data_IF_551038229986
#
_entry.id   IF_551038229986
#
_cell.length_a   1.000
_cell.length_b   1.000
_cell.length_c   1.000
_cell.angle_alpha   90.00
_cell.angle_beta   90.00
_cell.angle_gamma   90.00
#
_symmetry.space_group_name_H-M   'P 1'
#
loop_
_entity.id
_entity.type
_entity.pdbx_description
1 polymer ?
#
# COMPACT_ATOMS: atom_id res chain seq x y z
N UNK A 1 19.13 35.29 -2.52
CA UNK A 1 19.16 34.93 -1.24
C UNK A 1 17.93 34.22 -1.83
N UNK A 2 17.38 32.72 -1.35
CA UNK A 2 16.64 31.79 -1.09
C UNK A 2 16.51 31.41 0.56
N UNK A 3 15.39 32.66 0.83
CA UNK A 3 14.49 32.35 2.46
C UNK A 3 14.33 30.54 2.56
N UNK A 4 15.24 30.13 3.13
CA UNK A 4 14.92 28.74 3.74
C UNK A 4 13.71 29.05 4.98
N UNK A 5 12.23 28.60 4.30
CA UNK A 5 11.35 28.67 4.73
C UNK A 5 11.56 27.58 5.70
N UNK A 6 11.94 26.85 6.98
CA UNK A 6 11.44 26.06 7.50
C UNK A 6 10.03 25.71 8.04
N UNK A 7 9.44 25.02 7.83
CA UNK A 7 7.94 24.41 8.48
C UNK A 7 8.14 24.82 9.65
N UNK A 8 6.75 25.53 9.99
CA UNK A 8 6.51 25.75 11.69
C UNK A 8 6.68 24.44 12.51
N UNK A 9 6.87 25.17 13.85
CA UNK A 9 7.46 23.37 14.33
C UNK A 9 6.07 22.53 14.46
N UNK A 10 6.14 21.48 14.20
CA UNK A 10 5.22 20.49 14.61
C UNK A 10 4.61 19.72 13.68
N UNK A 11 5.07 20.30 12.35
CA UNK A 11 4.00 19.36 11.56
C UNK A 11 4.41 18.09 10.65
N UNK A 12 4.33 16.96 11.07
CA UNK A 12 5.30 16.09 10.12
C UNK A 12 5.52 15.75 8.67
N UNK A 13 6.40 15.66 8.06
CA UNK A 13 6.22 15.91 6.65
C UNK A 13 6.03 14.48 5.92
N UNK A 14 5.02 14.62 5.06
CA UNK A 14 4.15 13.65 4.25
C UNK A 14 4.32 13.33 2.84
N UNK A 15 4.48 12.21 2.63
CA UNK A 15 4.68 12.02 1.23
C UNK A 15 3.61 11.22 0.59
N UNK A 16 2.99 11.21 -0.57
CA UNK A 16 1.98 10.16 -0.96
C UNK A 16 2.28 9.32 -1.27
N UNK A 17 1.44 8.46 -2.22
CA UNK A 17 1.94 7.31 -2.94
C UNK A 17 0.56 7.11 -4.02
N UNK A 18 0.90 6.99 -5.05
CA UNK A 18 0.04 6.42 -5.81
C UNK A 18 0.24 5.31 -6.62
N UNK A 19 -1.14 4.11 -7.08
CA UNK A 19 -0.38 3.17 -8.46
C UNK A 19 -1.75 3.42 -9.42
N UNK A 20 -1.13 3.38 -10.79
CA UNK A 20 -1.64 3.75 -11.74
C UNK A 20 -2.37 2.52 -12.52
N UNK A 21 -1.73 1.09 -11.80
CA UNK A 21 -2.80 0.24 -12.33
C UNK A 21 -3.25 -0.32 -13.46
N UNK A 22 -4.64 -0.15 -13.88
CA UNK A 22 -5.32 -0.19 -15.06
C UNK A 22 -5.82 1.10 -15.35
N UNK A 23 -5.76 2.14 -14.48
CA UNK A 23 -6.77 3.18 -14.85
C UNK A 23 -6.34 4.19 -16.17
N UNK A 24 -7.59 4.80 -16.40
CA UNK A 24 -7.79 5.36 -17.50
C UNK A 24 -6.35 6.79 -17.06
N UNK A 25 -5.31 7.81 -18.39
CA UNK A 25 -5.16 8.87 -17.59
C UNK A 25 -5.37 9.85 -17.25
N UNK A 26 -7.15 9.64 -17.64
CA UNK A 26 -7.43 10.96 -17.56
C UNK A 26 -8.61 10.76 -15.80
N UNK A 27 -8.87 9.82 -15.44
CA UNK A 27 -8.96 9.62 -14.45
C UNK A 27 -7.57 9.72 -13.17
N UNK A 28 -6.49 9.04 -13.59
CA UNK A 28 -5.47 8.59 -12.62
C UNK A 28 -5.32 10.35 -12.64
N UNK A 29 -5.04 11.12 -14.46
CA UNK A 29 -4.86 12.50 -13.81
C UNK A 29 -5.22 13.53 -12.66
N UNK A 30 -6.90 13.29 -12.73
CA UNK A 30 -7.95 13.59 -11.33
C UNK A 30 -7.55 13.21 -10.31
N UNK A 31 -7.60 11.96 -10.01
CA UNK A 31 -7.05 11.44 -8.61
C UNK A 31 -5.72 12.28 -8.23
N UNK A 32 -4.65 12.78 -8.97
CA UNK A 32 -3.49 13.29 -8.55
C UNK A 32 -4.32 15.28 -8.46
N UNK A 33 -4.67 15.82 -9.13
CA UNK A 33 -5.23 17.08 -9.36
C UNK A 33 -6.06 17.36 -7.80
N UNK A 34 -7.12 16.65 -7.52
CA UNK A 34 -8.48 16.28 -6.98
C UNK A 34 -7.74 16.33 -5.02
N UNK A 35 -6.39 15.59 -5.14
CA UNK A 35 -5.50 15.55 -3.85
C UNK A 35 -4.62 16.88 -4.05
N UNK A 36 -4.40 17.51 -4.90
CA UNK A 36 -3.02 18.82 -4.85
C UNK A 36 -1.85 18.47 -5.06
N UNK A 37 -1.67 17.19 -5.57
CA UNK A 37 -0.17 17.05 -6.15
C UNK A 37 0.16 17.65 -6.98
N UNK A 38 1.95 18.22 -6.78
CA UNK A 38 2.36 19.29 -7.09
C UNK A 38 3.32 18.19 -8.28
N UNK A 39 3.56 17.46 -7.75
CA UNK A 39 5.04 16.60 -8.61
C UNK A 39 4.57 14.54 -8.45
N UNK A 40 4.80 14.30 -9.55
CA UNK A 40 4.54 12.80 -9.58
C UNK A 40 6.29 12.45 -9.89
N UNK A 41 6.41 11.78 -8.78
CA UNK A 41 7.96 10.88 -8.41
C UNK A 41 7.67 9.58 -8.74
N UNK A 42 8.34 9.35 -10.01
CA UNK A 42 8.25 7.37 -10.57
C UNK A 42 9.30 6.84 -10.09
N UNK A 43 8.89 5.84 -9.55
CA UNK A 43 9.67 5.01 -9.22
C UNK A 43 10.04 3.68 -9.57
N UNK A 44 9.21 3.66 -10.90
CA UNK A 44 9.49 2.09 -11.93
C UNK A 44 10.17 2.15 -12.07
N UNK A 45 11.11 1.18 -11.93
CA UNK A 45 12.73 0.90 -12.24
C UNK A 45 12.68 0.66 -14.04
N UNK A 46 11.53 0.67 -14.72
CA UNK A 46 11.30 0.22 -16.35
C UNK A 46 9.93 1.09 -16.67
N UNK A 47 10.03 2.17 -16.66
CA UNK A 47 8.36 2.61 -17.12
C UNK A 47 8.01 2.39 -18.70
N UNK A 48 8.14 1.20 -18.89
CA UNK A 48 7.51 1.28 -20.22
C UNK A 48 6.14 -0.43 -20.09
N UNK A 49 5.26 -0.30 -20.99
CA UNK A 49 4.78 -0.54 -21.32
C UNK A 49 3.83 -0.77 -22.53
N UNK A 50 3.36 -2.09 -23.10
CA UNK A 50 2.97 -2.37 -24.73
C UNK A 50 1.15 -2.20 -24.50
N UNK A 51 0.80 -2.68 -22.88
CA UNK A 51 -0.65 -2.94 -22.68
C UNK A 51 -1.26 -1.49 -22.21
N UNK A 52 -0.08 -0.78 -21.61
CA UNK A 52 -1.07 0.61 -21.29
C UNK A 52 -0.01 1.88 -21.21
N UNK A 53 0.24 2.10 -22.87
CA UNK A 53 1.57 2.97 -23.48
C UNK A 53 1.03 4.50 -22.53
N UNK A 54 0.08 4.66 -22.17
CA UNK A 54 -0.47 6.06 -21.50
C UNK A 54 -0.04 6.11 -20.36
N UNK A 55 0.85 5.22 -19.53
CA UNK A 55 1.73 5.43 -18.23
C UNK A 55 3.33 4.89 -19.04
N UNK A 56 3.70 4.78 -20.27
CA UNK A 56 5.02 5.18 -20.68
C UNK A 56 5.30 6.31 -20.40
N UNK A 57 6.53 6.49 -19.71
CA UNK A 57 7.47 7.80 -19.52
C UNK A 57 7.42 9.31 -19.96
N UNK A 58 7.06 8.64 -21.64
CA UNK A 58 6.95 9.83 -22.27
C UNK A 58 5.66 10.91 -22.45
N UNK A 59 4.63 9.68 -22.58
CA UNK A 59 3.09 10.21 -22.77
C UNK A 59 3.03 10.40 -21.63
N UNK A 60 2.71 9.58 -20.61
CA UNK A 60 2.96 10.34 -19.13
C UNK A 60 3.46 11.67 -18.58
N UNK A 61 4.70 11.91 -19.20
CA UNK A 61 5.07 12.96 -18.55
C UNK A 61 4.51 14.14 -19.47
N UNK A 62 4.17 14.09 -20.89
CA UNK A 62 3.51 15.29 -21.23
C UNK A 62 1.95 15.18 -20.63
N UNK A 63 1.14 14.13 -20.63
CA UNK A 63 0.17 14.29 -19.66
C UNK A 63 0.09 15.18 -18.36
N UNK A 64 0.84 14.82 -17.73
CA UNK A 64 1.15 15.25 -16.74
C UNK A 64 1.44 16.76 -16.39
N UNK A 65 2.35 17.24 -17.82
CA UNK A 65 3.04 18.82 -17.63
C UNK A 65 1.92 19.42 -18.08
N UNK A 66 0.40 18.75 -19.23
CA UNK A 66 -0.90 19.45 -19.12
C UNK A 66 -1.69 19.80 -17.91
N UNK A 67 -1.47 18.99 -17.28
CA UNK A 67 -2.52 19.27 -15.63
C UNK A 67 -1.56 19.72 -14.77
N UNK A 68 -0.13 20.89 -15.35
CA UNK A 68 0.82 21.26 -14.22
C UNK A 68 1.56 20.86 -12.91
N UNK A 69 1.05 19.31 -13.29
CA UNK A 69 1.69 18.73 -12.43
C UNK A 69 3.48 18.14 -13.09
N UNK A 70 4.47 18.17 -12.03
CA UNK A 70 5.98 18.32 -12.22
C UNK A 70 6.36 16.13 -12.37
N UNK A 71 6.77 16.02 -13.52
CA UNK A 71 7.18 14.96 -13.25
C UNK A 71 8.69 14.49 -13.46
N UNK A 72 8.99 13.76 -11.68
CA UNK A 72 10.51 13.60 -12.03
C UNK A 72 10.51 11.82 -11.94
N UNK A 73 11.70 11.50 -12.80
CA UNK A 73 12.31 9.86 -12.43
C UNK A 73 12.91 9.63 -11.36
N UNK A 74 12.65 8.75 -10.76
CA UNK A 74 13.39 8.31 -10.24
C UNK A 74 13.47 6.63 -9.92
N UNK A 75 13.23 5.87 -10.88
CA UNK A 75 13.33 4.92 -10.88
C UNK A 75 14.53 3.93 -10.92
N UNK A 76 16.16 5.32 -11.26
CA UNK A 76 17.71 4.60 -11.26
C UNK A 76 17.74 4.43 -9.60
N UNK A 77 17.22 5.37 -8.79
CA UNK A 77 17.80 5.32 -7.54
C UNK A 77 17.08 4.81 -6.60
N UNK A 78 15.25 4.77 -6.73
CA UNK A 78 14.35 4.31 -6.37
C UNK A 78 13.56 3.17 -6.55
N UNK A 79 13.78 2.79 -7.69
CA UNK A 79 13.04 1.45 -8.59
C UNK A 79 13.74 0.40 -7.46
N UNK A 80 12.60 -0.69 -7.53
CA UNK A 80 12.16 -2.38 -7.07
C UNK A 80 12.83 -2.85 -7.84
N UNK A 81 13.21 -2.72 -9.05
CA UNK A 81 14.34 -3.90 -9.70
C UNK A 81 15.67 -3.64 -9.79
N UNK A 82 16.61 -3.42 -8.80
CA UNK A 82 17.95 -3.08 -9.35
C UNK A 82 18.61 -4.08 -10.01
N UNK A 83 19.71 -3.84 -11.60
CA UNK A 83 20.04 -4.42 -12.37
C UNK A 83 21.27 -5.28 -11.49
N UNK A 84 21.94 -4.92 -10.26
CA UNK A 84 22.90 -5.62 -10.21
C UNK A 84 22.60 -6.94 -8.95
N UNK A 85 23.04 -8.09 -9.28
CA UNK A 85 22.48 -9.57 -8.58
C UNK A 85 23.01 -9.30 -7.35
N UNK A 86 23.65 -8.58 -6.75
CA UNK A 86 24.07 -8.52 -5.40
C UNK A 86 22.97 -8.34 -4.48
N UNK A 87 21.68 -7.35 -5.27
CA UNK A 87 20.56 -7.63 -4.38
C UNK A 87 19.24 -8.49 -4.44
N UNK A 88 19.64 -9.33 -5.02
CA UNK A 88 18.80 -10.63 -4.93
C UNK A 88 19.54 -11.92 -4.35
N UNK A 89 18.45 -12.95 -3.47
CA UNK A 89 18.71 -13.94 -3.05
C UNK A 89 18.74 -15.13 -4.29
N UNK A 90 18.88 -16.34 -3.64
CA UNK A 90 19.56 -17.70 -4.67
C UNK A 90 17.83 -17.81 -5.30
N UNK A 91 16.85 -17.47 -4.55
CA UNK A 91 15.40 -17.57 -5.64
C UNK A 91 15.06 -16.72 -6.24
N UNK A 92 16.01 -15.42 -6.62
CA UNK A 92 15.46 -14.32 -7.03
C UNK A 92 14.58 -13.35 -6.30
N UNK A 93 14.34 -13.13 -5.76
CA UNK A 93 13.44 -12.10 -4.22
C UNK A 93 14.35 -10.73 -3.98
N UNK A 94 13.99 -9.47 -4.58
CA UNK A 94 15.15 -8.62 -4.10
C UNK A 94 15.01 -8.46 -2.41
N UNK A 95 16.33 -8.14 -2.23
CA UNK A 95 16.31 -7.77 -0.99
C UNK A 95 16.72 -6.10 -0.46
N UNK A 96 15.45 -6.19 -0.25
CA UNK A 96 15.30 -4.32 0.03
C UNK A 96 16.52 -3.80 1.46
N UNK A 97 16.34 -4.71 2.23
CA UNK A 97 17.34 -4.26 3.49
C UNK A 97 18.60 -3.96 3.06
N UNK A 98 19.01 -4.62 1.59
CA UNK A 98 20.57 -4.57 1.09
C UNK A 98 20.43 -3.28 0.74
N UNK A 99 19.05 -2.98 -0.19
CA UNK A 99 19.13 -1.87 -1.13
C UNK A 99 18.98 -0.62 -0.42
N UNK A 100 18.32 -0.45 1.03
CA UNK A 100 18.28 0.36 1.47
C UNK A 100 19.54 1.48 1.74
N UNK A 101 20.31 0.35 2.33
CA UNK A 101 21.56 0.84 2.89
C UNK A 101 22.19 1.23 1.65
N UNK A 102 22.01 1.07 0.29
CA UNK A 102 23.49 1.95 -0.87
C UNK A 102 23.24 3.47 -0.78
N UNK A 103 24.50 3.87 -0.77
CA UNK A 103 23.87 5.17 -1.36
C UNK A 103 23.84 5.95 -2.69
N UNK A 104 23.31 5.21 -3.57
CA UNK A 104 22.05 5.48 -4.61
C UNK A 104 20.84 5.75 -4.04
N UNK A 105 20.40 4.21 -3.20
CA UNK A 105 19.02 4.47 -2.36
C UNK A 105 18.95 5.90 -1.80
N UNK A 106 19.66 5.94 -0.67
CA UNK A 106 19.66 7.29 0.38
C UNK A 106 19.70 8.45 -0.40
N UNK A 107 20.31 8.36 -1.51
CA UNK A 107 20.68 10.04 -2.17
C UNK A 107 19.18 9.82 -2.96
N UNK A 108 18.29 9.16 -3.82
CA UNK A 108 17.07 9.32 -3.82
C UNK A 108 15.90 9.86 -2.92
N UNK A 109 15.87 8.46 -1.75
CA UNK A 109 15.62 9.38 -0.46
C UNK A 109 15.43 10.91 -0.03
N UNK A 110 16.57 11.23 -0.14
CA UNK A 110 17.44 12.40 0.05
C UNK A 110 17.02 13.72 -0.74
N UNK A 111 16.85 13.09 -2.01
CA UNK A 111 16.38 14.08 -2.94
C UNK A 111 14.35 14.31 -3.08
N UNK A 112 14.02 13.08 -2.80
CA UNK A 112 12.59 12.99 -2.49
C UNK A 112 12.02 14.03 -1.14
N UNK A 113 13.05 13.99 -0.20
CA UNK A 113 12.54 14.81 1.18
C UNK A 113 13.22 16.01 0.99
N UNK A 114 14.34 16.62 0.21
CA UNK A 114 14.31 18.14 -0.08
C UNK A 114 13.24 18.40 -0.65
N UNK A 115 12.57 17.68 -1.93
CA UNK A 115 11.55 18.54 -2.53
C UNK A 115 10.33 18.32 -1.45
N UNK A 116 10.28 17.35 -0.54
CA UNK A 116 8.74 17.80 0.37
C UNK A 116 8.74 18.90 1.02
N UNK A 117 10.32 18.83 1.82
CA UNK A 117 10.68 19.76 2.40
C UNK A 117 10.38 21.50 2.66
N UNK A 118 10.50 21.55 0.65
CA UNK A 118 10.51 22.85 -0.44
C UNK A 118 8.83 23.05 0.17
N UNK A 119 7.90 22.41 0.75
CA UNK A 119 6.49 22.56 0.44
C UNK A 119 5.82 21.85 -0.74
N UNK A 120 6.48 20.53 -1.48
CA UNK A 120 6.22 20.23 -2.62
C UNK A 120 5.17 18.78 -1.89
N UNK A 121 4.36 19.09 -2.68
CA UNK A 121 2.79 17.98 -2.16
C UNK A 121 3.92 16.71 -3.54
N UNK A 122 4.51 15.80 -3.09
CA UNK A 122 4.95 15.03 -3.98
C UNK A 122 4.11 13.68 -3.50
N UNK A 123 4.09 12.87 -5.08
CA UNK A 123 3.27 11.59 -4.93
C UNK A 123 4.50 10.43 -5.44
N UNK A 124 4.69 9.49 -4.91
CA UNK A 124 5.40 8.43 -5.55
C UNK A 124 5.12 7.59 -6.08
N UNK A 125 4.84 6.98 -7.44
CA UNK A 125 4.20 6.50 -7.85
C UNK A 125 4.70 5.18 -8.70
N UNK A 126 4.15 3.67 -8.07
CA UNK A 126 4.21 2.62 -9.35
C UNK A 126 3.06 2.09 -10.13
N UNK A 127 3.16 0.51 -10.45
CA UNK A 127 2.41 0.27 -11.39
C UNK A 127 1.17 -0.92 -10.77
N UNK A 128 1.52 -1.16 -9.42
CA UNK A 128 0.45 -1.94 -8.52
C UNK A 128 -0.39 -0.69 -8.04
N UNK A 129 -1.73 -1.48 -7.99
CA UNK A 129 -2.86 -0.54 -7.22
C UNK A 129 -2.28 -0.96 -5.58
N UNK A 130 -2.05 -1.57 -5.03
CA UNK A 130 -2.28 -1.89 -3.68
C UNK A 130 -0.75 -1.45 -2.78
N UNK A 131 -0.72 -0.67 -2.23
CA UNK A 131 0.25 -0.36 -1.85
C UNK A 131 1.31 -1.18 -0.77
N UNK A 132 0.38 -2.24 -0.15
CA UNK A 132 1.02 -3.39 0.69
C UNK A 132 2.12 -4.74 0.07
N UNK A 133 1.94 -4.69 -1.31
CA UNK A 133 2.69 -5.58 -2.12
C UNK A 133 3.70 -4.98 -3.00
N UNK A 134 3.76 -3.59 -2.60
CA UNK A 134 4.79 -2.83 -3.96
C UNK A 134 6.12 -2.23 -3.32
N UNK A 135 7.13 -2.13 -4.44
CA UNK A 135 7.79 -1.74 -3.43
C UNK A 135 8.34 -0.24 -3.04
N UNK A 136 7.49 0.43 -3.45
CA UNK A 136 6.79 1.53 -2.76
C UNK A 136 6.76 1.97 -1.48
N UNK A 137 5.87 1.38 -0.96
CA UNK A 137 5.66 0.79 0.63
C UNK A 137 6.54 -0.32 1.04
N UNK A 138 7.06 -1.31 0.79
CA UNK A 138 7.76 -2.26 0.70
C UNK A 138 9.19 -2.13 1.41
N UNK A 139 9.41 -1.02 0.64
CA UNK A 139 11.05 -0.68 0.34
C UNK A 139 11.40 1.08 0.70
N UNK A 140 10.53 2.11 0.01
CA UNK A 140 10.92 3.29 0.08
C UNK A 140 9.53 4.03 1.59
N UNK A 141 8.49 3.26 1.23
CA UNK A 141 7.71 4.12 2.70
C UNK A 141 8.14 3.62 3.99
N UNK A 142 8.68 2.40 4.27
CA UNK A 142 8.93 1.61 4.82
C UNK A 142 10.12 2.35 5.78
N UNK A 143 11.61 2.98 4.57
CA UNK A 143 11.88 3.77 5.15
C UNK A 143 12.07 5.34 5.53
N UNK A 144 11.04 5.68 4.69
CA UNK A 144 10.51 6.89 5.02
C UNK A 144 10.18 7.22 6.57
N UNK A 145 9.65 6.24 6.96
CA UNK A 145 8.77 6.25 8.04
C UNK A 145 9.73 5.86 9.45
N UNK A 146 10.49 4.77 9.26
CA UNK A 146 11.25 4.00 10.28
C UNK A 146 12.68 5.23 10.46
N UNK A 147 13.00 5.40 9.45
CA UNK A 147 14.61 6.11 9.33
C UNK A 147 14.24 7.42 9.24
N UNK A 148 13.28 8.40 8.93
CA UNK A 148 12.84 9.28 8.78
C UNK A 148 11.54 10.62 9.01
N UNK A 149 11.27 9.60 10.21
CA UNK A 149 9.43 9.88 10.96
C UNK A 149 8.36 10.60 9.79
N UNK A 150 8.67 10.33 8.98
CA UNK A 150 8.22 10.96 7.80
C UNK A 150 6.52 9.93 7.25
N UNK A 151 5.30 10.45 7.66
CA UNK A 151 4.19 9.91 7.26
C UNK A 151 4.34 9.54 5.72
N UNK A 152 3.85 8.29 5.45
CA UNK A 152 2.72 8.07 3.63
C UNK A 152 1.60 8.15 3.93
N UNK A 153 0.91 8.71 3.01
CA UNK A 153 -0.40 8.50 2.41
C UNK A 153 -0.77 7.74 0.98
N UNK A 154 -1.81 7.29 1.02
CA UNK A 154 -1.93 6.27 0.14
C UNK A 154 -3.05 6.78 -0.55
N UNK A 155 -2.85 7.27 -1.81
CA UNK A 155 -3.75 7.70 -2.96
C UNK A 155 -4.19 5.98 -3.56
N UNK A 156 -5.64 5.89 -3.67
CA UNK A 156 -6.06 4.79 -3.81
C UNK A 156 -7.18 5.27 -5.13
N UNK A 157 -7.30 3.96 -6.16
CA UNK A 157 -8.24 3.96 -7.06
C UNK A 157 -9.38 4.81 -6.91
N UNK A 158 -10.25 4.35 -6.12
CA UNK A 158 -11.52 5.12 -5.79
C UNK A 158 -11.75 6.59 -5.20
N UNK A 159 -10.63 7.08 -5.27
CA UNK A 159 -9.80 8.41 -4.88
C UNK A 159 -9.83 8.67 -3.07
N UNK A 160 -9.80 7.49 -2.33
CA UNK A 160 -9.66 7.42 -0.84
C UNK A 160 -8.46 8.17 -0.68
N UNK A 161 -7.82 8.17 0.77
CA UNK A 161 -6.84 8.38 0.72
C UNK A 161 -6.54 7.58 2.26
N UNK A 162 -5.72 6.68 2.15
CA UNK A 162 -5.50 6.01 3.40
C UNK A 162 -4.02 6.38 3.98
N UNK A 163 -4.13 5.91 5.52
CA UNK A 163 -2.70 5.86 6.00
C UNK A 163 -2.23 4.85 5.93
N UNK A 164 -0.58 4.91 6.36
CA UNK A 164 0.15 3.48 6.51
C UNK A 164 -0.73 1.97 7.57
N UNK A 165 -0.70 2.61 8.30
CA UNK A 165 -1.67 2.51 9.63
C UNK A 165 -3.23 1.65 9.39
N UNK A 166 -3.82 2.14 8.33
CA UNK A 166 -5.03 2.09 7.83
C UNK A 166 -5.03 1.05 7.11
N UNK A 167 -4.13 1.15 5.65
CA UNK A 167 -3.26 -0.17 4.74
C UNK A 167 -2.84 -1.47 5.46
N UNK A 168 -2.16 -1.51 6.53
CA UNK A 168 -1.87 -2.41 7.03
C UNK A 168 -2.38 -3.61 7.74
N UNK A 169 -3.67 -2.67 8.42
CA UNK A 169 -4.61 -2.98 9.33
C UNK A 169 -4.33 -3.10 11.11
N UNK A 170 -4.77 -3.64 11.55
CA UNK A 170 -4.27 -3.81 12.91
C UNK A 170 -3.26 -5.16 13.15
N UNK A 171 -2.09 -5.32 14.00
CA UNK A 171 -0.79 -5.90 13.90
C UNK A 171 -1.88 -7.50 14.65
N UNK A 172 -1.57 -8.32 14.15
CA UNK A 172 -2.23 -9.76 14.27
C UNK A 172 -2.00 -9.93 16.09
N UNK A 173 -3.00 -10.21 16.19
CA UNK A 173 -3.23 -10.64 17.85
C UNK A 173 -2.27 -11.42 18.27
N UNK A 174 -1.20 -11.34 18.83
CA UNK A 174 -0.13 -12.27 19.36
C UNK A 174 -1.04 -13.12 20.62
N UNK A 175 -2.58 -14.05 20.40
CA UNK A 175 -2.66 -15.07 20.93
C UNK A 175 -1.09 -15.04 21.81
N UNK A 176 -1.56 -14.96 23.42
CA UNK A 176 -0.25 -15.42 24.54
C UNK A 176 -0.12 -16.90 24.39
N UNK A 177 0.82 -17.48 23.52
CA UNK A 177 1.29 -18.67 23.94
C UNK A 177 1.82 -19.29 24.53
N UNK A 178 1.26 -18.63 26.36
CA UNK A 178 1.42 -19.24 27.38
C UNK A 178 -0.13 -18.85 28.17
N UNK A 179 -0.88 -19.70 27.40
CA UNK A 179 -2.05 -20.37 28.57
C UNK A 179 -1.76 -21.45 28.99
N UNK A 180 -0.42 -21.88 29.70
CA UNK A 180 -0.18 -23.13 30.29
C UNK A 180 -1.01 -22.78 31.83
N UNK A 181 -2.80 -23.48 31.72
CA UNK A 181 -3.07 -23.65 33.31
C UNK A 181 -3.20 -25.23 32.87
N UNK A 182 -2.17 -25.95 33.10
CA UNK A 182 -1.90 -27.56 33.29
C UNK A 182 -2.12 -27.46 34.82
N UNK A 183 -3.18 -27.90 35.80
CA UNK A 183 -3.06 -29.33 36.14
C UNK A 183 -4.78 -29.78 37.41
N UNK A 184 -5.37 -30.81 37.20
CA UNK A 184 -5.57 -31.46 37.52
C UNK A 184 -6.15 -31.42 38.79
N UNK A 185 -7.65 -31.62 39.30
CA UNK A 185 -8.26 -31.67 40.52
C UNK A 185 -9.24 -32.29 40.43
N UNK A 186 -9.99 -33.24 39.63
CA UNK A 186 -10.76 -34.38 39.31
C UNK A 186 -11.25 -35.52 41.05
N UNK A 187 -12.07 -35.14 41.30
CA UNK A 187 -12.63 -36.12 42.62
C UNK A 187 -13.92 -35.56 43.49
N UNK A 188 -14.90 -36.18 43.33
CA UNK A 188 -16.05 -36.56 44.27
C UNK A 188 -17.14 -35.64 43.13
N UNK A 189 -18.13 -35.83 43.82
CA UNK A 189 -18.84 -36.97 43.75
C UNK A 189 -20.73 -36.92 43.93
N UNK A 190 -21.18 -37.69 43.15
CA UNK A 190 -22.69 -37.61 43.16
C UNK A 190 -24.01 -36.88 43.46
N UNK A 191 -25.43 -36.72 42.52
CA UNK A 191 -26.38 -37.10 43.23
C UNK A 191 -26.98 -37.09 42.16
N UNK A 192 -27.80 -37.48 41.87
CA UNK A 192 -29.35 -37.71 41.03
C UNK A 192 -30.20 -36.67 41.70
N UNK A 193 -31.26 -35.60 40.95
CA UNK A 193 -32.79 -35.87 40.70
C UNK A 193 -33.30 -34.68 39.84
N UNK A 194 -33.94 -35.75 38.59
CA UNK A 194 -35.39 -35.14 38.46
C UNK A 194 -36.43 -34.63 39.36
N UNK A 195 -36.87 -33.65 39.47
CA UNK A 195 -38.06 -32.96 38.11
C UNK A 195 -38.46 -31.82 38.29
N UNK A 196 -39.17 -31.01 36.94
CA UNK A 196 -39.92 -29.98 37.92
C UNK A 196 -40.51 -29.04 36.06
N UNK A 197 -42.04 -29.81 35.49
CA UNK A 197 -42.11 -29.04 34.78
C UNK A 197 -42.57 -27.25 35.21
N UNK A 198 -42.82 -26.40 34.77
CA UNK A 198 -43.46 -25.23 34.51
C UNK A 198 -43.52 -24.61 33.69
N UNK A 199 -44.69 -23.67 33.61
CA UNK A 199 -45.40 -23.13 32.45
C UNK A 199 -45.40 -22.01 32.01
N UNK A 200 -46.06 -20.99 30.89
CA UNK A 200 -46.40 -20.13 30.10
C UNK A 200 -45.55 -19.14 30.11
N UNK A 201 -45.51 -17.84 29.17
CA UNK A 201 -46.68 -17.07 28.27
C UNK A 201 -46.22 -16.74 27.04
N UNK A 202 -46.94 -16.97 26.37
CA UNK A 202 -47.25 -15.29 25.26
C UNK A 202 -46.52 -14.08 25.25
N UNK A 203 -45.20 -13.28 24.33
CA UNK A 203 -45.99 -12.81 22.80
C UNK A 203 -45.51 -11.50 22.70
N UNK A 204 -45.71 -10.85 22.18
CA UNK A 204 -45.68 -10.76 20.75
C UNK A 204 -44.78 -9.95 19.62
N UNK A 205 -44.79 -10.49 18.46
CA UNK A 205 -45.19 -9.42 17.46
C UNK A 205 -44.00 -8.47 17.14
N UNK A 206 -43.05 -8.68 15.69
CA UNK A 206 -42.52 -7.66 15.18
C UNK A 206 -42.34 -8.08 13.64
N UNK A 207 -43.45 -7.39 12.82
CA UNK A 207 -43.30 -7.20 11.41
C UNK A 207 -42.60 -7.22 10.47
N UNK A 208 -42.58 -7.75 9.07
CA UNK A 208 -41.52 -8.46 8.36
C UNK A 208 -40.67 -6.73 7.47
N UNK A 209 -39.46 -7.03 7.36
CA UNK A 209 -38.54 -6.04 6.72
C UNK A 209 -39.17 -6.65 5.13
N UNK A 210 -39.39 -5.14 4.22
CA UNK A 210 -39.79 -5.47 3.05
C UNK A 210 -38.49 -5.87 2.01
N UNK A 211 -38.87 -6.46 0.84
CA UNK A 211 -38.43 -7.12 0.26
C UNK A 211 -38.40 -6.10 -1.05
N UNK A 212 -37.37 -5.60 -1.92
CA UNK A 212 -37.40 -5.46 -3.22
C UNK A 212 -35.92 -5.17 -3.95
N UNK A 213 -35.58 -5.38 -5.46
CA UNK A 213 -34.84 -6.51 -5.88
C UNK A 213 -33.51 -6.36 -6.59
N UNK A 214 -32.95 -6.88 -7.05
CA UNK A 214 -32.19 -7.38 -8.05
C UNK A 214 -31.47 -5.86 -8.67
N UNK A 215 -30.20 -6.25 -8.48
CA UNK A 215 -28.97 -5.43 -9.51
C UNK A 215 -28.51 -6.76 -9.55
N UNK A 216 -28.17 -7.41 -10.89
CA UNK A 216 -27.15 -8.14 -12.26
C UNK A 216 -26.17 -7.92 -11.79
N UNK A 217 -25.47 -9.21 -11.29
CA UNK A 217 -24.38 -9.70 -10.71
C UNK A 217 -23.70 -9.99 -12.32
N UNK A 218 -22.80 -9.08 -12.80
CA UNK A 218 -21.51 -9.60 -13.73
C UNK A 218 -20.40 -10.20 -13.15
N UNK A 219 -19.92 -12.05 -13.15
CA UNK A 219 -18.81 -12.17 -11.91
C UNK A 219 -17.64 -11.62 -12.49
N UNK A 220 -16.69 -10.60 -11.27
CA UNK A 220 -15.64 -10.75 -11.43
C UNK A 220 -14.48 -11.48 -11.56
N UNK A 221 -13.97 -11.28 -12.61
CA UNK A 221 -12.99 -12.61 -12.67
C UNK A 221 -11.87 -12.68 -11.85
N UNK A 222 -11.96 -13.57 -10.29
CA UNK A 222 -10.84 -13.79 -9.29
C UNK A 222 -9.73 -13.95 -10.64
N UNK A 223 -8.94 -13.08 -10.07
CA UNK A 223 -7.15 -13.16 -10.11
C UNK A 223 -6.44 -13.12 -8.72
N UNK A 224 -6.56 -14.16 -8.11
CA UNK A 224 -5.55 -14.72 -7.80
C UNK A 224 -4.34 -15.81 -8.82
N UNK A 225 -3.49 -15.08 -8.61
CA UNK A 225 -2.64 -15.64 -9.67
C UNK A 225 -1.24 -15.37 -8.80
N UNK A 226 -0.66 -15.70 -8.16
CA UNK A 226 1.13 -15.39 -7.74
C UNK A 226 1.40 -16.12 -9.19
N UNK A 227 2.15 -14.82 -9.64
CA UNK A 227 3.11 -14.82 -10.50
C UNK A 227 4.91 -15.52 -10.63
N UNK A 228 4.59 -16.63 -10.06
CA UNK A 228 6.42 -17.17 -10.10
C UNK A 228 6.92 -16.74 -11.54
N UNK A 229 7.64 -15.45 -11.70
CA UNK A 229 8.73 -15.54 -12.65
C UNK A 229 9.80 -16.11 -12.34
N UNK A 230 10.07 -17.61 -12.83
CA UNK A 230 11.17 -18.05 -13.37
C UNK A 230 12.34 -17.25 -14.18
N UNK A 231 13.37 -16.71 -14.02
CA UNK A 231 14.53 -16.18 -14.43
C UNK A 231 15.05 -17.48 -15.47
N UNK A 232 14.80 -17.75 -16.86
CA UNK A 232 15.82 -18.37 -17.51
C UNK A 232 17.09 -17.95 -17.90
N UNK A 233 18.29 -18.70 -17.74
CA UNK A 233 19.67 -18.08 -17.70
C UNK A 233 19.92 -17.72 -19.59
N UNK A 234 20.18 -16.69 -19.83
CA UNK A 234 20.64 -16.51 -21.53
C UNK A 234 21.58 -17.02 -21.32
N UNK A 235 21.78 -17.99 -22.49
CA UNK A 235 22.82 -18.87 -23.19
C UNK A 235 24.42 -17.63 -23.48
N UNK A 236 25.24 -18.55 -23.27
CA UNK A 236 26.55 -18.07 -23.94
C UNK A 236 26.56 -17.94 -25.28
#
# INVERSE_FOLDING_TARGET
MASNTTPPDGETLTVWTVGHSNQSVESFLRLLTDAGIDTLADVRTEPVSRYLPQFNQRDLQEALESAGIRYVFFGDSLGGRPPETRYYDEAGHVLYDRMAESERFQNGVEKLLRGARRGLRIAMMCSEEDPLVCHRHLLIGRVLEKRHGVLTRHLRADGATQSTEDAEGPPPLQNSLFDDTDEKGAQHAGSRNHPGLWFGSQGPNQPPRRTHPDNTGLPMPSLNRRKNYQIKPKGV
#
